data_IF_835611221712
#
_entry.id   IF_835611221712
#
_cell.length_a   1.000
_cell.length_b   1.000
_cell.length_c   1.000
_cell.angle_alpha   90.00
_cell.angle_beta   90.00
_cell.angle_gamma   90.00
#
_symmetry.space_group_name_H-M   'P 1'
#
loop_
_entity.id
_entity.type
_entity.pdbx_description
1 polymer ?
#
# COMPACT_ATOMS: atom_id res chain seq x y z
N UNK A 1 -25.73 -43.60 -18.76
CA UNK A 1 -27.30 -43.85 -19.39
C UNK A 1 -27.95 -43.35 -20.15
N UNK A 2 -28.21 -41.86 -19.57
CA UNK A 2 -29.05 -40.96 -19.96
C UNK A 2 -28.07 -39.47 -20.46
N UNK A 3 -27.09 -39.89 -21.23
CA UNK A 3 -26.03 -39.05 -21.69
C UNK A 3 -26.53 -37.93 -22.95
N UNK A 4 -26.68 -36.88 -22.03
CA UNK A 4 -27.26 -35.91 -23.48
C UNK A 4 -28.56 -36.09 -23.79
N UNK A 5 -30.06 -36.62 -22.97
CA UNK A 5 -31.06 -36.53 -23.14
C UNK A 5 -31.27 -35.10 -23.31
N UNK A 6 -31.45 -33.86 -23.98
CA UNK A 6 -31.89 -32.63 -23.51
C UNK A 6 -33.30 -32.59 -23.75
N UNK A 7 -34.16 -33.11 -24.62
CA UNK A 7 -35.41 -33.40 -24.41
C UNK A 7 -36.06 -34.25 -23.36
N UNK A 8 -35.47 -34.33 -22.63
CA UNK A 8 -36.30 -35.26 -21.64
C UNK A 8 -36.56 -34.51 -20.44
N UNK A 9 -37.92 -35.02 -19.74
CA UNK A 9 -38.56 -33.56 -18.75
C UNK A 9 -38.48 -34.68 -17.77
N UNK A 10 -38.79 -36.23 -17.66
CA UNK A 10 -39.09 -36.49 -16.97
C UNK A 10 -38.55 -38.06 -16.65
N UNK A 11 -38.11 -38.47 -15.45
CA UNK A 11 -37.52 -39.76 -15.55
C UNK A 11 -37.52 -40.22 -14.13
N UNK A 12 -38.40 -41.63 -14.32
CA UNK A 12 -38.31 -42.77 -13.31
C UNK A 12 -37.07 -43.35 -12.59
N UNK A 13 -36.39 -43.31 -12.15
CA UNK A 13 -34.76 -44.25 -11.82
C UNK A 13 -35.55 -45.06 -10.26
N UNK A 14 -36.28 -44.89 -9.86
CA UNK A 14 -37.02 -45.42 -8.01
C UNK A 14 -36.55 -47.00 -8.33
N UNK A 15 -36.38 -47.53 -9.63
CA UNK A 15 -36.51 -49.17 -9.94
C UNK A 15 -34.90 -49.55 -10.02
N UNK A 16 -34.28 -48.83 -10.02
CA UNK A 16 -33.08 -48.93 -10.25
C UNK A 16 -32.13 -49.53 -9.24
N UNK A 17 -31.81 -51.35 -9.22
CA UNK A 17 -30.58 -51.73 -8.27
C UNK A 17 -29.62 -50.94 -8.93
N UNK A 18 -28.98 -50.29 -7.91
CA UNK A 18 -27.21 -49.94 -8.37
C UNK A 18 -26.08 -50.33 -7.74
N UNK A 19 -26.59 -51.51 -6.67
CA UNK A 19 -25.69 -51.91 -5.94
C UNK A 19 -24.26 -52.32 -6.39
N UNK A 20 -24.00 -52.51 -7.43
CA UNK A 20 -23.54 -52.98 -8.38
C UNK A 20 -22.52 -52.64 -9.43
N UNK A 21 -23.16 -51.62 -9.42
CA UNK A 21 -22.07 -50.56 -10.14
C UNK A 21 -21.06 -49.49 -10.24
N UNK A 22 -20.31 -49.80 -10.48
CA UNK A 22 -18.76 -48.94 -9.95
C UNK A 22 -18.58 -48.02 -10.85
N UNK A 23 -19.51 -47.60 -11.92
CA UNK A 23 -19.08 -46.21 -12.86
C UNK A 23 -20.59 -45.97 -13.44
N UNK A 24 -20.82 -44.70 -13.09
CA UNK A 24 -22.15 -43.54 -12.90
C UNK A 24 -21.20 -42.50 -14.40
N UNK A 25 -20.31 -42.68 -14.21
CA UNK A 25 -19.90 -41.72 -15.13
C UNK A 25 -20.83 -40.67 -16.34
N UNK A 26 -21.28 -39.30 -16.09
CA UNK A 26 -21.93 -38.68 -16.81
C UNK A 26 -23.48 -39.73 -17.24
N UNK A 27 -24.21 -40.06 -16.06
CA UNK A 27 -25.39 -41.08 -15.75
C UNK A 27 -26.52 -40.56 -16.57
N UNK A 28 -26.58 -38.60 -16.42
CA UNK A 28 -27.61 -38.06 -16.55
C UNK A 28 -27.17 -36.85 -17.14
N UNK A 29 -25.61 -36.54 -17.27
CA UNK A 29 -25.11 -35.49 -17.69
C UNK A 29 -25.89 -34.85 -18.78
N UNK A 30 -26.06 -33.45 -18.84
CA UNK A 30 -26.81 -32.64 -20.23
C UNK A 30 -28.19 -32.90 -20.29
N UNK A 31 -29.21 -33.84 -19.62
CA UNK A 31 -30.71 -33.75 -19.13
C UNK A 31 -31.12 -32.41 -18.72
N UNK A 32 -30.72 -31.47 -19.83
CA UNK A 32 -31.00 -30.15 -19.55
C UNK A 32 -32.96 -30.06 -19.36
N UNK A 33 -33.69 -30.31 -19.53
CA UNK A 33 -34.76 -30.47 -19.24
C UNK A 33 -35.39 -31.31 -18.28
N UNK A 34 -34.42 -31.94 -17.28
CA UNK A 34 -35.34 -32.76 -15.96
C UNK A 34 -35.41 -32.00 -14.82
N UNK A 35 -36.27 -31.58 -14.45
CA UNK A 35 -36.37 -31.00 -13.31
C UNK A 35 -36.32 -31.25 -11.91
N UNK A 36 -37.13 -32.47 -11.82
CA UNK A 36 -36.72 -33.46 -10.58
C UNK A 36 -36.46 -34.76 -10.82
N UNK A 37 -34.89 -35.66 -10.26
CA UNK A 37 -34.57 -36.44 -10.33
C UNK A 37 -34.51 -36.82 -8.45
N UNK A 38 -35.11 -38.02 -8.44
CA UNK A 38 -34.66 -38.48 -7.71
C UNK A 38 -33.87 -39.62 -7.28
N UNK A 39 -32.79 -39.59 -6.70
CA UNK A 39 -31.45 -40.45 -6.70
C UNK A 39 -31.49 -40.47 -5.70
N UNK A 40 -32.42 -40.69 -4.10
CA UNK A 40 -31.89 -41.84 -2.61
C UNK A 40 -32.28 -42.41 -2.88
N UNK A 41 -32.71 -43.39 -3.39
CA UNK A 41 -32.09 -45.16 -3.77
C UNK A 41 -30.80 -45.93 -4.07
N UNK A 42 -30.03 -44.61 -5.38
CA UNK A 42 -28.69 -45.18 -5.18
C UNK A 42 -27.93 -45.68 -4.20
N UNK A 43 -27.38 -46.91 -4.52
CA UNK A 43 -26.13 -46.99 -3.79
C UNK A 43 -25.08 -46.92 -4.37
N UNK A 44 -24.37 -46.04 -4.36
CA UNK A 44 -22.92 -45.67 -4.89
C UNK A 44 -21.85 -46.06 -4.23
N UNK A 45 -22.39 -47.19 -3.03
CA UNK A 45 -20.54 -47.83 -2.25
C UNK A 45 -19.82 -48.30 -2.91
N UNK A 46 -20.28 -48.83 -4.28
CA UNK A 46 -18.88 -49.28 -5.18
C UNK A 46 -18.55 -49.11 -6.44
N UNK A 47 -18.86 -47.47 -6.25
CA UNK A 47 -18.64 -46.61 -7.33
C UNK A 47 -17.18 -45.95 -7.14
N UNK A 48 -16.68 -45.95 -8.28
CA UNK A 48 -15.19 -46.05 -8.53
C UNK A 48 -14.92 -44.54 -9.29
N UNK A 49 -16.57 -44.59 -10.12
CA UNK A 49 -16.41 -43.00 -10.80
C UNK A 49 -18.21 -42.80 -11.30
N UNK A 50 -17.94 -41.55 -10.52
CA UNK A 50 -19.24 -40.59 -10.08
C UNK A 50 -19.29 -39.20 -11.33
N UNK A 51 -18.15 -39.40 -12.18
CA UNK A 51 -17.58 -37.93 -12.68
C UNK A 51 -18.83 -37.66 -13.66
N UNK A 52 -19.07 -36.19 -13.56
CA UNK A 52 -20.51 -35.62 -14.52
C UNK A 52 -21.57 -36.35 -14.33
N UNK A 53 -22.30 -37.15 -13.43
CA UNK A 53 -23.19 -38.13 -13.06
C UNK A 53 -24.19 -36.98 -13.14
N UNK A 54 -24.09 -35.76 -12.71
CA UNK A 54 -25.16 -34.32 -13.04
C UNK A 54 -24.86 -33.02 -13.70
N UNK A 55 -23.93 -33.37 -14.27
CA UNK A 55 -23.23 -32.32 -15.38
C UNK A 55 -24.13 -31.64 -16.39
N UNK A 56 -24.69 -30.43 -16.31
CA UNK A 56 -25.25 -29.60 -16.84
C UNK A 56 -26.70 -29.68 -16.92
N UNK A 57 -26.71 -30.63 -16.13
CA UNK A 57 -28.81 -30.75 -15.78
C UNK A 57 -28.92 -29.41 -14.83
N UNK A 58 -29.31 -28.30 -15.99
CA UNK A 58 -29.22 -26.64 -15.62
C UNK A 58 -30.91 -26.81 -15.16
N UNK A 59 -32.15 -27.70 -14.89
CA UNK A 59 -32.97 -27.45 -14.66
C UNK A 59 -33.27 -27.73 -13.24
N UNK A 60 -32.68 -29.08 -12.43
CA UNK A 60 -32.53 -29.37 -11.60
C UNK A 60 -32.85 -28.30 -10.11
N UNK A 61 -33.93 -27.76 -9.93
CA UNK A 61 -33.54 -27.22 -8.53
C UNK A 61 -33.19 -27.76 -7.20
N UNK A 62 -33.39 -29.42 -6.65
CA UNK A 62 -32.76 -30.04 -5.95
C UNK A 62 -32.10 -30.98 -6.24
N UNK A 63 -31.11 -31.26 -5.55
CA UNK A 63 -30.70 -32.87 -5.35
C UNK A 63 -30.28 -33.42 -4.39
N UNK A 64 -30.54 -34.72 -4.17
CA UNK A 64 -30.73 -35.31 -2.67
C UNK A 64 -29.67 -35.95 -2.58
N UNK A 65 -28.32 -36.15 -2.31
CA UNK A 65 -27.09 -37.17 -2.48
C UNK A 65 -26.43 -37.04 -0.87
N UNK A 66 -27.47 -36.99 0.30
CA UNK A 66 -27.09 -37.02 1.50
C UNK A 66 -26.87 -38.72 2.20
N UNK A 67 -27.41 -39.38 1.28
CA UNK A 67 -27.48 -41.18 1.11
C UNK A 67 -25.59 -41.49 0.51
N UNK A 68 -25.35 -40.95 -0.12
CA UNK A 68 -24.02 -41.16 -1.11
C UNK A 68 -23.39 -41.77 -0.20
N UNK A 69 -22.48 -42.73 -0.09
CA UNK A 69 -21.22 -43.74 0.42
C UNK A 69 -20.21 -43.42 -0.25
N UNK A 70 -19.36 -42.69 -0.50
CA UNK A 70 -18.56 -42.34 -1.75
C UNK A 70 -16.82 -43.20 -1.12
N UNK A 71 -17.03 -43.81 -0.39
CA UNK A 71 -15.84 -44.30 0.60
C UNK A 71 -14.75 -44.74 -0.74
N UNK A 72 -15.30 -45.64 -1.40
CA UNK A 72 -14.52 -46.34 -3.03
C UNK A 72 -14.38 -44.87 -4.18
N UNK A 73 -14.53 -44.30 -3.91
CA UNK A 73 -15.24 -43.04 -5.42
C UNK A 73 -13.92 -42.51 -5.64
N UNK A 74 -12.98 -42.63 -6.45
CA UNK A 74 -11.39 -42.26 -6.92
C UNK A 74 -12.08 -40.75 -7.98
N UNK A 75 -13.00 -40.93 -8.82
CA UNK A 75 -13.60 -39.85 -9.61
C UNK A 75 -14.41 -38.83 -9.57
N UNK A 76 -14.72 -37.68 -8.82
CA UNK A 76 -15.33 -37.02 -8.66
C UNK A 76 -15.42 -35.70 -9.72
N UNK A 77 -15.07 -35.85 -10.78
CA UNK A 77 -14.36 -34.70 -11.86
C UNK A 77 -15.98 -34.21 -12.37
N UNK A 78 -16.39 -33.06 -12.32
CA UNK A 78 -17.64 -32.32 -13.24
C UNK A 78 -18.59 -32.89 -12.33
N UNK A 79 -19.00 -32.91 -11.28
CA UNK A 79 -20.11 -34.13 -10.62
C UNK A 79 -21.54 -33.12 -10.70
N UNK A 80 -20.97 -31.83 -10.29
CA UNK A 80 -22.35 -30.81 -9.86
C UNK A 80 -22.24 -29.52 -11.05
N UNK A 81 -21.27 -30.13 -11.85
CA UNK A 81 -21.20 -28.53 -12.93
C UNK A 81 -22.44 -27.99 -13.63
N UNK A 82 -22.31 -26.60 -13.40
CA UNK A 82 -23.67 -26.00 -13.38
C UNK A 82 -25.35 -26.29 -13.00
N UNK A 83 -24.83 -27.03 -12.22
CA UNK A 83 -25.98 -27.25 -11.13
C UNK A 83 -26.66 -25.94 -10.50
N UNK A 84 -27.92 -25.46 -10.81
CA UNK A 84 -28.69 -24.05 -10.46
C UNK A 84 -29.38 -24.37 -8.86
N UNK A 85 -29.24 -25.91 -8.07
CA UNK A 85 -29.99 -25.62 -7.10
C UNK A 85 -29.48 -24.87 -6.10
N UNK A 86 -29.97 -24.09 -5.04
CA UNK A 86 -30.43 -23.26 -3.66
C UNK A 86 -29.37 -23.80 -3.02
N UNK A 87 -29.47 -25.33 -2.82
CA UNK A 87 -28.89 -26.02 -1.69
C UNK A 87 -28.52 -27.14 -2.55
N UNK A 88 -27.04 -27.76 -1.97
CA UNK A 88 -25.79 -28.68 -2.11
C UNK A 88 -25.76 -29.22 -0.85
N UNK A 89 -26.11 -30.68 -0.09
CA UNK A 89 -25.86 -31.33 1.08
C UNK A 89 -24.52 -32.23 0.52
N UNK A 90 -23.25 -31.98 0.46
CA UNK A 90 -22.03 -33.08 0.08
C UNK A 90 -21.15 -33.35 1.52
N UNK A 91 -21.74 -32.99 2.99
CA UNK A 91 -21.26 -33.08 3.96
C UNK A 91 -20.87 -34.87 4.43
N UNK A 92 -21.48 -35.35 3.99
CA UNK A 92 -21.21 -37.11 4.08
C UNK A 92 -20.69 -37.59 2.83
N UNK A 93 -19.65 -36.86 2.28
CA UNK A 93 -18.62 -37.38 1.00
C UNK A 93 -17.46 -37.69 1.65
N UNK A 94 -17.06 -38.87 1.91
CA UNK A 94 -15.59 -39.47 1.84
C UNK A 94 -14.82 -39.29 0.49
N UNK A 95 -13.74 -38.57 0.52
CA UNK A 95 -12.69 -38.05 -1.02
C UNK A 95 -11.71 -38.42 -0.30
N UNK A 96 -11.57 -39.33 0.66
CA UNK A 96 -9.81 -39.87 1.31
C UNK A 96 -9.31 -40.52 -0.11
N UNK A 97 -9.99 -41.43 -0.65
CA UNK A 97 -9.50 -41.82 -2.42
C UNK A 97 -9.68 -40.88 -3.43
N UNK A 98 -9.75 -39.73 -3.44
CA UNK A 98 -10.34 -38.94 -4.78
C UNK A 98 -8.90 -38.74 -5.34
N UNK A 99 -8.81 -38.63 -6.36
CA UNK A 99 -7.47 -38.33 -7.57
C UNK A 99 -8.13 -37.70 -8.25
N UNK A 100 -9.13 -37.02 -8.74
CA UNK A 100 -9.74 -35.81 -9.87
C UNK A 100 -10.68 -35.36 -8.84
N UNK A 101 -10.93 -34.05 -8.81
CA UNK A 101 -12.13 -33.09 -8.04
C UNK A 101 -12.36 -32.06 -9.20
N UNK A 102 -11.46 -32.08 -10.42
CA UNK A 102 -11.25 -30.99 -11.37
C UNK A 102 -12.77 -30.75 -12.13
N UNK A 103 -12.93 -29.46 -11.89
CA UNK A 103 -14.38 -28.67 -12.35
C UNK A 103 -15.99 -29.21 -11.35
N UNK A 104 -15.90 -29.86 -10.35
CA UNK A 104 -16.49 -30.46 -9.68
C UNK A 104 -17.80 -29.75 -8.88
N UNK A 105 -17.54 -28.25 -8.55
CA UNK A 105 -18.58 -27.21 -8.85
C UNK A 105 -18.53 -26.40 -9.55
N UNK A 106 -18.01 -26.14 -11.10
CA UNK A 106 -17.70 -24.98 -11.93
C UNK A 106 -19.00 -25.02 -12.28
N UNK A 107 -19.48 -23.21 -12.09
CA UNK A 107 -20.66 -22.06 -12.76
C UNK A 107 -21.57 -22.79 -11.76
N UNK A 108 -21.70 -23.15 -10.56
CA UNK A 108 -22.67 -23.64 -9.57
C UNK A 108 -22.84 -22.22 -8.64
N UNK A 109 -23.65 -21.20 -9.94
CA UNK A 109 -23.78 -20.39 -9.36
C UNK A 109 -24.56 -19.36 -8.12
N UNK A 110 -25.71 -20.46 -7.58
CA UNK A 110 -26.77 -20.13 -6.70
C UNK A 110 -26.86 -20.38 -5.28
N UNK A 111 -25.68 -21.02 -4.77
CA UNK A 111 -25.46 -21.66 -3.51
C UNK A 111 -24.69 -20.71 -3.01
N UNK A 112 -25.10 -20.05 -1.93
CA UNK A 112 -24.52 -19.15 -1.31
C UNK A 112 -23.45 -19.35 0.07
N UNK A 113 -24.05 -21.12 0.79
CA UNK A 113 -23.36 -21.46 1.27
C UNK A 113 -22.99 -22.85 1.17
N UNK A 114 -21.24 -23.87 0.93
CA UNK A 114 -21.27 -24.84 0.55
C UNK A 114 -20.04 -25.80 2.31
N UNK A 115 -20.91 -26.67 2.62
CA UNK A 115 -19.66 -27.31 3.65
C UNK A 115 -18.99 -28.52 3.07
N UNK A 116 -17.90 -27.88 2.78
CA UNK A 116 -16.83 -28.88 2.35
C UNK A 116 -15.46 -29.67 3.15
N UNK A 117 -15.87 -29.16 4.80
CA UNK A 117 -14.96 -29.42 5.59
C UNK A 117 -14.42 -30.58 5.65
N UNK A 118 -15.54 -31.35 5.49
CA UNK A 118 -14.55 -32.98 5.99
C UNK A 118 -14.05 -33.28 4.33
N UNK A 119 -13.48 -33.02 3.63
CA UNK A 119 -13.17 -32.96 2.48
C UNK A 119 -11.55 -33.33 2.33
N UNK A 120 -10.80 -34.17 2.65
CA UNK A 120 -9.92 -35.04 2.50
C UNK A 120 -8.77 -35.26 1.23
N UNK A 121 -8.43 -34.32 0.86
CA UNK A 121 -7.37 -33.90 -0.64
C UNK A 121 -5.90 -34.72 -0.37
N UNK A 122 -5.57 -35.37 0.41
CA UNK A 122 -4.14 -35.85 -0.05
C UNK A 122 -3.19 -36.51 -0.71
N UNK A 123 -4.54 -37.01 -1.60
CA UNK A 123 -4.59 -38.27 -3.05
C UNK A 123 -4.66 -36.88 -4.49
N UNK A 124 -5.64 -36.07 -4.53
CA UNK A 124 -6.11 -35.59 -5.04
C UNK A 124 -4.95 -34.80 -6.53
N UNK A 125 -4.97 -35.00 -7.57
CA UNK A 125 -3.98 -34.64 -8.10
C UNK A 125 -4.44 -33.42 -9.40
N UNK A 126 -5.71 -33.48 -9.44
CA UNK A 126 -5.95 -32.43 -10.04
C UNK A 126 -7.66 -31.72 -9.71
N UNK A 127 -7.48 -30.08 -9.67
CA UNK A 127 -8.33 -29.47 -8.97
C UNK A 127 -8.87 -28.33 -9.74
N UNK A 128 -8.42 -27.99 -11.51
CA UNK A 128 -8.78 -27.43 -12.70
C UNK A 128 -9.92 -27.05 -12.33
N UNK A 129 -10.33 -25.70 -12.27
CA UNK A 129 -12.04 -25.04 -11.88
C UNK A 129 -12.69 -25.96 -11.15
N UNK A 130 -12.33 -26.09 -9.78
CA UNK A 130 -12.89 -27.08 -9.09
C UNK A 130 -14.07 -25.82 -8.14
N UNK A 131 -14.09 -25.01 -7.82
CA UNK A 131 -14.77 -24.02 -7.39
C UNK A 131 -15.33 -22.67 -8.69
N UNK A 132 -14.84 -22.79 -10.04
CA UNK A 132 -14.99 -21.36 -10.61
C UNK A 132 -15.96 -21.00 -10.84
N UNK A 133 -16.55 -19.92 -11.08
CA UNK A 133 -17.73 -19.39 -11.67
C UNK A 133 -18.46 -19.59 -10.21
N UNK A 134 -18.47 -19.79 -8.97
CA UNK A 134 -19.48 -20.29 -7.77
C UNK A 134 -19.48 -18.36 -7.28
N UNK A 135 -20.30 -17.84 -8.23
CA UNK A 135 -20.68 -16.43 -8.18
C UNK A 135 -21.49 -16.04 -6.92
N UNK A 136 -22.70 -16.76 -6.24
CA UNK A 136 -22.91 -16.68 -5.32
C UNK A 136 -22.52 -17.16 -3.44
N UNK A 137 -21.22 -17.68 -3.64
CA UNK A 137 -20.45 -18.52 -2.86
C UNK A 137 -19.94 -17.09 -1.67
N UNK A 138 -20.54 -16.97 -0.04
CA UNK A 138 -19.44 -15.99 0.63
C UNK A 138 -18.78 -16.27 1.25
N UNK A 139 -18.59 -17.85 1.45
CA UNK A 139 -16.90 -18.36 2.48
C UNK A 139 -17.34 -19.46 2.14
N UNK A 140 -15.92 -20.07 2.26
CA UNK A 140 -15.60 -21.10 1.81
C UNK A 140 -14.16 -21.57 2.90
N UNK A 141 -14.92 -22.81 3.52
CA UNK A 141 -13.66 -23.05 4.50
C UNK A 141 -12.98 -24.46 3.55
N UNK A 142 -11.61 -23.99 3.40
CA UNK A 142 -10.35 -25.08 3.07
C UNK A 142 -9.59 -25.71 4.19
N UNK A 143 -10.18 -25.41 5.89
CA UNK A 143 -8.64 -25.78 6.43
C UNK A 143 -8.58 -27.55 6.63
N UNK A 144 -9.54 -28.21 6.01
CA UNK A 144 -9.48 -29.20 5.43
C UNK A 144 -8.43 -29.84 4.33
N UNK A 145 -8.38 -29.05 3.43
CA UNK A 145 -7.53 -29.14 1.88
C UNK A 145 -6.07 -29.43 2.74
N UNK A 146 -5.61 -30.45 1.78
CA UNK A 146 -4.38 -30.83 1.60
C UNK A 146 -4.08 -30.76 0.00
N UNK A 147 -3.23 -29.93 -0.14
CA UNK A 147 -2.95 -29.53 -1.94
C UNK A 147 -1.26 -30.11 -2.26
N UNK A 148 -0.65 -30.83 -1.32
CA UNK A 148 0.78 -31.07 -1.64
C UNK A 148 0.93 -32.07 -2.79
N UNK A 149 0.16 -32.46 -2.92
CA UNK A 149 0.14 -33.99 -4.28
C UNK A 149 -0.30 -33.18 -5.46
N UNK A 150 -1.40 -31.70 -5.50
CA UNK A 150 -1.99 -31.76 -6.62
C UNK A 150 -1.25 -30.94 -7.45
N UNK A 151 -0.52 -31.55 -8.66
CA UNK A 151 -0.04 -30.65 -9.90
C UNK A 151 -1.24 -29.81 -10.66
N UNK A 152 -2.08 -29.80 -10.74
CA UNK A 152 -3.34 -28.57 -11.62
C UNK A 152 -4.23 -27.66 -10.65
N UNK A 153 -4.03 -26.67 -10.48
CA UNK A 153 -4.91 -25.68 -10.14
C UNK A 153 -5.68 -24.79 -10.56
N UNK A 154 -5.71 -24.87 -12.17
CA UNK A 154 -5.88 -23.77 -12.81
C UNK A 154 -7.61 -23.31 -12.77
N UNK A 155 -7.73 -22.04 -13.06
CA UNK A 155 -8.71 -21.27 -12.78
C UNK A 155 -9.58 -22.20 -11.17
N UNK A 156 -9.13 -22.33 -10.10
CA UNK A 156 -9.63 -23.45 -9.36
C UNK A 156 -10.75 -22.20 -8.54
N UNK A 157 -10.22 -20.97 -8.30
CA UNK A 157 -11.35 -19.88 -7.51
C UNK A 157 -11.64 -18.47 -8.80
N UNK A 158 -11.74 -19.54 -9.63
CA UNK A 158 -11.71 -18.20 -10.83
C UNK A 158 -13.45 -17.32 -11.55
N UNK A 159 -13.40 -16.18 -10.90
CA UNK A 159 -14.80 -15.94 -11.20
C UNK A 159 -15.92 -15.95 -9.69
N UNK A 160 -15.50 -16.16 -8.55
CA UNK A 160 -15.84 -16.57 -7.29
C UNK A 160 -16.48 -15.07 -6.77
N UNK A 161 -17.00 -14.22 -7.33
CA UNK A 161 -17.29 -12.79 -7.34
C UNK A 161 -17.78 -11.97 -5.97
N UNK A 162 -18.80 -13.41 -4.98
CA UNK A 162 -19.19 -13.08 -3.43
C UNK A 162 -18.11 -13.49 -2.51
N UNK A 163 -16.99 -13.79 -2.90
CA UNK A 163 -15.72 -14.77 -2.15
C UNK A 163 -15.31 -12.53 -1.50
N UNK A 164 -15.12 -12.35 0.06
CA UNK A 164 -13.89 -10.95 0.42
C UNK A 164 -13.51 -11.90 0.78
N UNK A 165 -12.70 -12.44 1.61
CA UNK A 165 -11.56 -13.46 2.23
C UNK A 165 -11.35 -14.42 1.95
N UNK A 166 -10.05 -14.65 1.18
CA UNK A 166 -9.36 -16.25 1.28
C UNK A 166 -7.78 -16.32 2.10
N UNK A 167 -8.32 -17.31 2.67
CA UNK A 167 -6.91 -17.53 3.29
C UNK A 167 -6.63 -19.31 3.15
N UNK A 168 -5.14 -18.83 2.37
CA UNK A 168 -4.46 -20.16 1.74
C UNK A 168 -3.71 -20.33 2.18
N UNK A 169 -2.96 -19.68 3.26
CA UNK A 169 -1.13 -19.97 3.91
C UNK A 169 -0.85 -21.28 4.01
N UNK A 170 -1.94 -21.95 4.08
CA UNK A 170 -1.79 -23.24 5.36
C UNK A 170 -1.63 -24.60 4.14
N UNK A 171 -1.72 -24.14 2.58
CA UNK A 171 -1.16 -24.82 1.12
C UNK A 171 0.62 -25.39 1.41
N UNK A 172 0.62 -26.51 0.76
CA UNK A 172 1.38 -26.88 0.73
C UNK A 172 1.50 -26.78 -1.08
N UNK A 173 2.44 -25.71 -1.86
CA UNK A 173 2.31 -25.74 -2.95
C UNK A 173 2.95 -26.06 -3.89
N UNK A 174 4.46 -26.93 -3.26
CA UNK A 174 5.86 -27.26 -4.21
C UNK A 174 5.66 -28.06 -4.95
N UNK A 175 4.20 -28.74 -5.09
CA UNK A 175 3.79 -29.83 -6.04
C UNK A 175 3.31 -29.05 -7.38
N UNK A 176 2.57 -27.88 -7.16
CA UNK A 176 2.29 -27.42 -8.46
C UNK A 176 2.58 -27.50 -9.81
N UNK A 177 2.08 -27.24 -10.92
CA UNK A 177 3.02 -27.02 -12.78
C UNK A 177 1.81 -26.37 -12.91
N UNK A 178 0.49 -25.90 -13.16
CA UNK A 178 -0.36 -25.19 -14.10
C UNK A 178 -1.43 -24.65 -12.83
N UNK A 179 -1.22 -23.62 -12.52
CA UNK A 179 -2.03 -22.28 -12.06
C UNK A 179 -2.94 -21.00 -12.57
N UNK A 180 -3.04 -21.20 -13.81
CA UNK A 180 -3.06 -19.83 -15.18
C UNK A 180 -4.71 -19.69 -14.04
N UNK A 181 -4.82 -18.32 -14.71
CA UNK A 181 -6.18 -18.05 -13.95
C UNK A 181 -6.75 -18.09 -12.80
N UNK A 182 -6.06 -18.86 -11.62
CA UNK A 182 -6.26 -18.80 -9.90
C UNK A 182 -7.04 -18.12 -9.76
N UNK A 183 -6.87 -17.20 -9.43
CA UNK A 183 -7.76 -15.94 -8.92
C UNK A 183 -8.96 -15.21 -9.73
N UNK A 184 -8.84 -15.70 -10.94
CA UNK A 184 -9.32 -14.47 -11.82
C UNK A 184 -10.55 -13.85 -11.71
N UNK A 185 -10.76 -12.28 -12.10
CA UNK A 185 -12.36 -12.08 -12.21
C UNK A 185 -12.71 -12.32 -10.64
N UNK A 186 -12.34 -12.24 -9.32
CA UNK A 186 -13.00 -12.36 -8.10
C UNK A 186 -13.21 -10.87 -7.85
N UNK A 187 -13.93 -10.24 -7.89
CA UNK A 187 -14.40 -8.86 -8.00
C UNK A 187 -14.78 -7.82 -6.58
N UNK A 188 -15.16 -8.90 -5.67
CA UNK A 188 -14.94 -8.24 -4.17
C UNK A 188 -14.38 -8.96 -3.23
N UNK A 189 -13.44 -9.90 -3.99
CA UNK A 189 -12.33 -10.27 -2.97
C UNK A 189 -11.36 -8.93 -2.57
N UNK A 190 -11.53 -9.22 -0.83
CA UNK A 190 -10.56 -7.80 -0.42
C UNK A 190 -9.29 -8.15 0.21
N UNK A 191 -9.31 -9.60 1.01
CA UNK A 191 -7.97 -9.90 1.75
C UNK A 191 -7.73 -11.48 0.83
N UNK A 192 -6.04 -11.49 0.52
CA UNK A 192 -5.64 -12.71 0.22
C UNK A 192 -4.75 -12.78 0.63
N UNK A 193 -4.49 -14.25 1.30
CA UNK A 193 -3.38 -14.64 2.22
C UNK A 193 -2.50 -16.37 1.11
N UNK A 194 -1.34 -15.94 0.67
CA UNK A 194 -1.06 -16.77 -0.14
C UNK A 194 0.62 -17.29 0.31
N UNK A 195 0.86 -16.98 1.65
CA UNK A 195 2.02 -16.85 2.75
C UNK A 195 3.36 -18.01 2.53
N UNK A 196 2.88 -19.18 2.49
CA UNK A 196 3.68 -20.02 2.72
C UNK A 196 3.74 -20.94 1.04
N UNK A 197 2.90 -20.29 0.25
CA UNK A 197 3.15 -20.94 -1.00
C UNK A 197 4.62 -21.07 -1.98
N UNK A 198 4.69 -21.71 -2.56
CA UNK A 198 6.05 -22.41 -3.42
C UNK A 198 5.56 -22.80 -4.53
N UNK A 199 5.71 -21.65 -5.68
CA UNK A 199 5.42 -21.69 -7.00
C UNK A 199 7.38 -22.13 -7.38
N UNK A 200 7.82 -22.52 -7.12
CA UNK A 200 8.93 -22.81 -7.61
C UNK A 200 9.08 -24.29 -8.74
N UNK A 201 8.25 -24.90 -8.89
CA UNK A 201 8.06 -26.17 -9.36
C UNK A 201 7.41 -25.75 -11.09
N UNK A 202 6.05 -24.56 -10.54
CA UNK A 202 5.32 -24.51 -11.81
C UNK A 202 5.62 -23.52 -12.92
N UNK A 203 5.34 -24.23 -14.21
CA UNK A 203 4.94 -23.98 -15.73
C UNK A 203 4.68 -23.33 -16.31
N UNK A 204 2.83 -22.86 -15.61
CA UNK A 204 1.91 -22.18 -15.90
C UNK A 204 1.11 -21.15 -15.13
N UNK A 205 1.42 -20.07 -14.89
CA UNK A 205 0.71 -18.85 -14.31
C UNK A 205 0.29 -17.77 -14.65
N UNK A 206 -0.19 -17.74 -16.22
CA UNK A 206 -0.66 -15.98 -16.50
C UNK A 206 -2.03 -16.27 -16.29
N UNK A 207 -2.22 -14.74 -16.64
CA UNK A 207 -3.62 -14.31 -16.09
C UNK A 207 -4.46 -14.58 -14.64
N UNK A 208 -3.29 -15.06 -13.51
CA UNK A 208 -3.31 -15.33 -12.35
C UNK A 208 -4.28 -14.61 -11.32
N UNK A 209 -3.95 -13.37 -11.62
CA UNK A 209 -4.69 -12.20 -10.78
C UNK A 209 -6.18 -11.39 -12.26
N UNK A 210 -5.85 -11.34 -13.27
CA UNK A 210 -6.79 -10.74 -14.51
C UNK A 210 -7.99 -10.25 -13.97
N UNK A 211 -8.54 -9.21 -13.47
CA UNK A 211 -9.87 -9.11 -13.01
C UNK A 211 -10.06 -9.07 -11.30
N UNK A 212 -8.72 -9.10 -11.09
CA UNK A 212 -8.85 -8.99 -9.80
C UNK A 212 -8.32 -8.68 -9.19
N UNK A 213 -8.52 -7.12 -7.69
CA UNK A 213 -7.78 -6.14 -7.69
C UNK A 213 -7.75 -6.41 -5.65
N UNK A 214 -7.36 -7.24 -4.89
CA UNK A 214 -7.78 -7.19 -3.24
C UNK A 214 -6.49 -6.29 -2.88
N UNK A 215 -7.77 -5.76 -1.72
CA UNK A 215 -7.27 -4.44 -0.88
C UNK A 215 -5.91 -4.61 -0.15
N UNK A 216 -5.93 -5.99 0.14
CA UNK A 216 -4.46 -6.46 1.23
C UNK A 216 -4.05 -8.31 0.59
N UNK A 217 -3.02 -8.26 0.44
CA UNK A 217 -2.81 -9.29 -0.50
C UNK A 217 -1.31 -9.77 0.74
N UNK A 218 -1.54 -11.04 1.32
CA UNK A 218 -0.15 -11.96 1.76
C UNK A 218 0.81 -12.01 0.99
N UNK A 219 2.00 -12.24 0.24
CA UNK A 219 2.65 -12.86 -0.39
C UNK A 219 3.90 -13.56 0.19
N UNK A 220 3.96 -14.98 -0.12
CA UNK A 220 5.17 -15.46 0.68
C UNK A 220 6.57 -15.55 -0.52
N UNK A 221 7.53 -15.88 0.16
CA UNK A 221 9.09 -15.62 -0.29
C UNK A 221 8.94 -17.21 -1.32
N UNK A 222 8.26 -18.13 -1.13
CA UNK A 222 8.61 -18.69 -2.42
C UNK A 222 7.44 -18.50 -3.77
N UNK A 223 6.75 -17.13 -3.71
CA UNK A 223 6.32 -16.58 -4.66
C UNK A 223 6.66 -15.63 -5.74
N UNK A 224 7.67 -16.27 -6.85
CA UNK A 224 8.15 -15.24 -7.56
C UNK A 224 7.00 -14.29 -8.51
N UNK A 225 6.99 -13.13 -8.53
CA UNK A 225 5.42 -12.65 -8.89
C UNK A 225 6.17 -12.25 -10.62
N UNK A 226 5.64 -12.62 -11.55
CA UNK A 226 5.59 -12.20 -12.70
C UNK A 226 4.64 -11.08 -13.70
N UNK A 227 5.07 -10.24 -14.26
CA UNK A 227 4.16 -9.47 -15.27
C UNK A 227 2.56 -10.16 -16.02
N UNK A 228 2.89 -11.70 -16.83
CA UNK A 228 1.98 -12.31 -17.22
C UNK A 228 1.30 -12.99 -15.95
N UNK A 229 1.39 -12.78 -14.80
CA UNK A 229 -0.04 -12.84 -13.53
C UNK A 229 -0.37 -11.73 -13.93
N UNK A 230 -0.70 -10.35 -14.67
CA UNK A 230 -1.85 -9.27 -14.68
C UNK A 230 -2.39 -9.03 -13.34
N UNK A 231 -1.24 -8.59 -12.23
CA UNK A 231 -1.53 -7.57 -11.05
C UNK A 231 -2.12 -7.05 -11.71
N UNK A 232 -3.41 -5.97 -11.23
CA UNK A 232 -3.80 -4.82 -11.84
C UNK A 232 -2.87 -3.27 -11.24
N UNK A 233 -3.31 -2.50 -11.96
CA UNK A 233 -2.19 -1.33 -11.65
C UNK A 233 -3.17 -0.76 -11.11
N UNK A 234 -2.66 -0.01 -10.14
CA UNK A 234 -3.63 0.90 -9.20
C UNK A 234 -4.32 2.03 -9.76
N UNK A 235 -5.22 3.05 -9.32
CA UNK A 235 -5.55 4.22 -10.14
C UNK A 235 -4.93 5.22 -9.38
N UNK A 236 -5.04 6.19 -10.42
CA UNK A 236 -4.00 7.12 -10.04
C UNK A 236 -4.63 7.88 -8.33
N UNK A 237 -3.87 8.63 -7.87
CA UNK A 237 -3.55 8.48 -6.04
C UNK A 237 -4.14 7.44 -5.02
N UNK A 238 -3.63 6.27 -5.68
CA UNK A 238 -2.79 4.83 -5.05
C UNK A 238 -1.50 4.67 -4.77
N UNK A 239 -1.50 3.55 -3.96
CA UNK A 239 0.18 3.02 -4.09
C UNK A 239 -0.11 1.83 -3.16
N UNK A 240 0.70 1.09 -3.29
CA UNK A 240 0.46 -0.32 -2.42
C UNK A 240 1.33 -0.04 -0.73
N UNK A 241 1.28 -0.40 0.11
CA UNK A 241 1.73 -0.31 1.10
C UNK A 241 2.10 -1.48 1.69
N UNK A 242 3.94 -1.79 2.46
CA UNK A 242 3.89 -3.17 2.63
C UNK A 242 3.55 -3.10 4.21
N UNK A 243 4.19 -3.96 5.17
CA UNK A 243 3.87 -4.71 6.61
C UNK A 243 4.32 -3.35 7.37
N UNK A 244 5.72 -2.75 7.18
CA UNK A 244 6.63 -1.40 7.55
C UNK A 244 6.29 0.05 7.26
N UNK A 245 5.02 0.16 6.72
CA UNK A 245 4.03 1.34 6.21
C UNK A 245 5.53 2.12 5.12
N UNK A 246 6.18 1.15 4.03
CA UNK A 246 7.02 1.47 2.91
C UNK A 246 6.35 1.51 1.36
N UNK A 247 5.81 2.51 1.07
CA UNK A 247 5.28 3.21 0.17
C UNK A 247 6.14 2.41 -1.38
N UNK A 248 5.15 1.77 -2.74
CA UNK A 248 5.65 0.75 -3.35
C UNK A 248 4.54 1.75 -4.70
N UNK A 249 5.34 2.08 -5.46
CA UNK A 249 4.63 2.54 -6.49
C UNK A 249 3.29 1.47 -7.38
N UNK A 250 2.83 1.58 -7.97
CA UNK A 250 1.42 0.65 -8.71
C UNK A 250 2.19 -0.35 -9.38
N UNK A 251 3.67 0.45 -10.36
CA UNK A 251 4.05 -0.54 -11.17
C UNK A 251 5.07 -1.07 -10.76
N UNK A 252 5.34 -0.81 -9.40
CA UNK A 252 6.75 -1.28 -8.74
C UNK A 252 6.71 -2.52 -7.50
N UNK A 253 5.28 -2.94 -8.00
CA UNK A 253 5.16 -3.86 -6.43
C UNK A 253 5.89 -5.69 -7.15
N UNK A 254 5.85 -5.73 -8.36
CA UNK A 254 6.44 -7.04 -8.59
C UNK A 254 8.23 -7.11 -7.92
N UNK A 255 8.50 -5.90 -8.76
CA UNK A 255 10.40 -5.88 -8.60
C UNK A 255 10.66 -5.77 -7.29
N UNK A 256 9.67 -5.11 -6.38
CA UNK A 256 9.90 -4.67 -5.13
C UNK A 256 9.85 -6.02 -3.98
N UNK A 257 8.50 -7.19 -4.60
CA UNK A 257 8.31 -8.52 -3.53
C UNK A 257 9.74 -9.38 -3.77
N UNK A 258 9.91 -9.56 -5.34
CA UNK A 258 11.07 -10.30 -5.74
C UNK A 258 12.21 -10.02 -5.41
N UNK A 259 12.59 -8.65 -4.90
CA UNK A 259 13.70 -8.08 -4.32
C UNK A 259 14.09 -8.52 -3.10
N UNK A 260 12.83 -8.57 -2.74
CA UNK A 260 13.02 -8.36 -0.70
C UNK A 260 13.00 -9.78 -0.55
N UNK A 261 12.73 -10.39 -1.66
CA UNK A 261 12.88 -12.30 -1.16
C UNK A 261 12.11 -12.75 0.37
N UNK A 262 11.18 -12.02 0.93
CA UNK A 262 10.58 -12.34 1.88
C UNK A 262 9.37 -12.42 2.15
N UNK A 263 8.36 -12.96 3.15
CA UNK A 263 7.14 -12.91 3.19
C UNK A 263 6.44 -11.26 3.26
N UNK A 264 5.61 -10.75 2.81
CA UNK A 264 5.33 -9.28 3.07
C UNK A 264 3.78 -9.64 2.54
N UNK A 265 2.93 -8.24 3.61
CA UNK A 265 1.58 -7.74 3.09
C UNK A 265 1.45 -6.72 2.98
N UNK A 266 1.02 -6.46 1.38
CA UNK A 266 0.67 -5.41 0.67
C UNK A 266 -0.97 -4.96 0.79
N UNK A 267 -0.92 -3.21 1.00
CA UNK A 267 -2.58 -3.06 1.49
C UNK A 267 -2.52 -2.18 0.31
N UNK A 268 -3.29 -1.82 -0.47
CA UNK A 268 -3.81 -0.78 -1.15
C UNK A 268 -4.35 0.69 -0.02
N UNK A 269 -3.41 1.83 -0.44
CA UNK A 269 -3.74 2.82 0.49
C UNK A 269 -3.69 3.88 -0.60
N UNK A 270 -4.52 4.94 -0.10
CA UNK A 270 -4.80 6.35 -0.65
C UNK A 270 -3.36 7.04 -0.61
N UNK A 271 -2.86 7.74 -1.86
CA UNK A 271 -1.64 8.91 -1.61
C UNK A 271 -2.20 9.71 -1.38
N UNK A 272 -1.65 10.81 -0.41
CA UNK A 272 -1.74 12.06 -0.17
C UNK A 272 -1.10 13.17 -0.48
N UNK A 273 -0.80 14.40 -0.79
CA UNK A 273 -0.08 15.34 -1.02
C UNK A 273 0.07 16.31 -0.54
N UNK A 274 1.14 16.46 0.38
CA UNK A 274 0.86 17.83 0.46
C UNK A 274 1.64 19.37 -0.20
N UNK A 275 1.03 20.44 -0.41
CA UNK A 275 1.83 21.23 -1.11
C UNK A 275 2.10 22.74 0.22
N UNK A 276 3.05 23.34 -0.38
CA UNK A 276 3.29 24.62 0.45
C UNK A 276 3.59 25.90 -0.58
N UNK A 277 2.19 26.83 0.36
CA UNK A 277 2.27 28.56 -0.42
C UNK A 277 3.29 29.31 0.61
N UNK A 278 4.26 29.49 0.00
CA UNK A 278 5.71 29.71 0.62
C UNK A 278 5.17 31.68 0.87
N UNK A 279 3.63 31.87 0.01
CA UNK A 279 3.57 33.70 0.36
C UNK A 279 4.78 34.50 -0.44
N UNK A 280 5.50 33.81 -1.33
CA UNK A 280 6.40 35.18 -1.67
C UNK A 280 7.60 34.60 -1.00
N UNK A 281 7.58 33.74 -0.17
CA UNK A 281 8.99 32.93 0.20
C UNK A 281 9.78 31.82 -1.42
N UNK A 282 10.77 31.29 -0.43
CA UNK A 282 11.52 30.43 -1.94
C UNK A 282 11.03 29.32 -1.66
N UNK A 283 10.65 28.62 -2.57
CA UNK A 283 10.20 27.15 -2.95
C UNK A 283 10.92 26.31 -1.80
N UNK A 284 9.34 25.47 -1.67
CA UNK A 284 9.74 24.43 -0.39
C UNK A 284 8.31 22.86 -1.33
N UNK A 285 9.65 21.65 -1.57
CA UNK A 285 9.16 20.61 -2.22
C UNK A 285 7.96 20.38 -1.76
N UNK A 286 6.46 19.74 -2.35
CA UNK A 286 5.97 19.09 -1.96
C UNK A 286 5.72 17.96 -1.53
N UNK A 287 5.17 17.22 -0.26
CA UNK A 287 5.71 16.01 0.28
C UNK A 287 3.98 14.59 -0.38
N UNK A 288 4.44 13.68 -0.48
CA UNK A 288 3.33 12.66 -0.24
C UNK A 288 3.66 11.59 0.47
N UNK A 289 2.60 10.90 1.29
CA UNK A 289 2.67 9.98 2.27
C UNK A 289 1.13 9.07 2.01
N UNK A 290 1.07 8.41 2.86
CA UNK A 290 -0.01 7.54 3.06
C UNK A 290 -0.56 7.45 4.57
N UNK A 291 -2.46 7.72 4.70
CA UNK A 291 -3.15 8.04 5.62
C UNK A 291 -2.27 7.20 7.09
N UNK A 292 -2.49 7.80 7.70
CA UNK A 292 -1.92 7.66 9.52
C UNK A 292 -0.65 7.85 9.90
N UNK A 293 0.50 8.19 8.39
CA UNK A 293 1.48 8.35 8.77
C UNK A 293 1.86 9.85 9.35
N UNK A 294 2.79 10.48 9.36
CA UNK A 294 2.89 12.20 9.74
C UNK A 294 4.03 12.61 8.31
N UNK A 295 3.56 13.91 8.03
CA UNK A 295 3.84 15.14 7.09
C UNK A 295 5.78 14.91 7.68
N UNK A 296 6.56 15.44 6.92
CA UNK A 296 8.35 15.46 7.00
C UNK A 296 7.64 17.17 7.51
N UNK A 297 8.38 17.31 8.31
CA UNK A 297 9.04 18.83 8.74
C UNK A 297 9.86 19.65 7.48
N UNK A 298 9.19 20.34 6.66
CA UNK A 298 10.05 21.27 5.42
C UNK A 298 10.83 22.17 5.69
N UNK A 299 11.52 22.39 4.91
CA UNK A 299 12.54 23.05 5.12
C UNK A 299 11.80 24.79 5.48
N UNK A 300 12.66 25.82 5.79
CA UNK A 300 12.20 26.49 6.31
C UNK A 300 12.09 28.12 4.66
N UNK A 301 11.03 28.43 4.39
CA UNK A 301 10.93 29.46 3.29
C UNK A 301 11.69 30.45 3.60
N UNK A 302 12.65 31.07 3.20
CA UNK A 302 12.86 32.38 3.04
C UNK A 302 12.42 33.24 2.61
N UNK A 303 12.19 34.73 3.38
CA UNK A 303 11.71 35.80 2.57
C UNK A 303 12.14 36.94 2.81
N UNK A 304 12.49 37.99 1.70
CA UNK A 304 13.34 39.61 2.10
C UNK A 304 12.24 40.23 2.89
N UNK A 305 12.77 40.54 3.97
CA UNK A 305 12.57 41.62 4.98
C UNK A 305 11.24 41.08 6.20
N UNK A 306 11.13 39.56 6.07
CA UNK A 306 10.26 38.75 7.08
C UNK A 306 11.23 37.58 7.17
N UNK A 307 10.18 37.20 8.80
CA UNK A 307 10.82 36.35 9.33
C UNK A 307 10.36 35.04 9.51
N UNK A 308 10.05 33.77 9.07
CA UNK A 308 9.32 32.79 8.97
C UNK A 308 8.81 32.29 10.50
N UNK A 309 7.25 32.37 11.13
CA UNK A 309 7.02 32.01 12.15
C UNK A 309 6.39 30.56 12.01
N UNK A 310 5.51 30.38 11.18
CA UNK A 310 5.01 28.75 11.66
C UNK A 310 3.61 28.49 9.77
N UNK A 311 4.02 27.44 9.57
CA UNK A 311 3.08 27.00 8.67
C UNK A 311 1.18 26.72 9.03
N UNK A 312 0.24 27.52 8.62
CA UNK A 312 -0.87 27.02 8.72
C UNK A 312 -1.82 26.60 7.98
N UNK A 313 -2.74 26.00 7.81
CA UNK A 313 -4.11 25.16 7.32
C UNK A 313 -4.75 26.39 6.92
N UNK A 314 -4.52 27.77 6.91
CA UNK A 314 -5.13 28.88 6.57
C UNK A 314 -4.51 30.03 6.03
N UNK A 315 -4.89 31.07 4.73
CA UNK A 315 -4.32 31.55 4.60
C UNK A 315 -3.76 32.90 5.85
N UNK A 316 -4.84 33.09 6.63
CA UNK A 316 -4.73 34.23 7.46
C UNK A 316 -4.17 33.90 8.66
N UNK A 317 -3.47 32.87 9.10
CA UNK A 317 -2.76 32.32 9.82
C UNK A 317 -3.78 31.75 11.17
N UNK A 318 -4.79 31.47 11.38
CA UNK A 318 -5.96 31.64 12.13
C UNK A 318 -5.66 29.71 12.82
N UNK A 319 -5.39 29.17 11.70
CA UNK A 319 -5.16 27.68 12.15
C UNK A 319 -3.40 27.24 11.99
N UNK A 320 -2.58 27.56 13.06
CA UNK A 320 -1.35 26.52 12.86
C UNK A 320 -1.54 25.33 12.67
N UNK A 321 -0.70 24.46 11.99
CA UNK A 321 -0.03 23.18 11.27
C UNK A 321 1.00 22.41 12.39
N UNK A 322 0.54 21.21 13.14
CA UNK A 322 1.25 20.35 13.98
C UNK A 322 2.28 19.27 12.93
N UNK A 323 2.90 19.23 12.74
CA UNK A 323 3.48 18.25 11.72
C UNK A 323 3.57 16.97 12.27
N UNK A 324 2.99 16.83 14.19
CA UNK A 324 2.80 15.33 14.94
C UNK A 324 1.58 15.17 14.24
N UNK A 325 0.59 15.85 13.76
CA UNK A 325 -0.82 15.48 13.50
C UNK A 325 -0.55 14.25 11.97
N UNK A 326 -1.39 13.02 12.52
CA UNK A 326 -1.13 12.45 11.55
C UNK A 326 -2.00 12.90 10.33
N UNK A 327 -1.58 12.23 8.72
CA UNK A 327 -2.30 12.43 7.99
C UNK A 327 -4.01 12.08 7.80
N UNK A 328 -4.32 13.00 7.17
CA UNK A 328 -5.85 12.42 7.20
C UNK A 328 -6.20 12.85 5.62
N UNK A 329 -5.97 13.52 4.67
CA UNK A 329 -6.24 14.24 3.74
C UNK A 329 -4.82 14.81 3.18
N UNK A 330 -5.00 15.49 1.82
CA UNK A 330 -4.06 16.12 1.01
C UNK A 330 -4.25 17.47 1.59
N UNK A 331 -3.66 18.30 1.70
CA UNK A 331 -3.84 19.71 2.08
C UNK A 331 -2.44 20.69 1.65
N UNK A 332 -2.93 22.16 1.82
CA UNK A 332 -1.96 23.03 1.40
C UNK A 332 -1.43 23.70 2.57
N UNK A 333 -0.03 23.66 2.89
CA UNK A 333 -0.29 24.71 4.24
C UNK A 333 0.66 26.46 3.45
N UNK A 334 0.29 27.39 4.74
CA UNK A 334 0.64 28.43 4.20
C UNK A 334 1.56 28.83 5.28
N UNK A 335 2.72 29.76 4.38
CA UNK A 335 3.38 30.08 5.28
C UNK A 335 3.14 31.43 6.09
N UNK A 336 3.42 31.53 7.25
CA UNK A 336 3.12 32.98 8.17
C UNK A 336 4.57 33.38 8.60
N UNK A 337 4.71 34.89 8.43
CA UNK A 337 5.53 35.42 8.84
C UNK A 337 5.09 37.03 9.49
N UNK A 338 6.74 37.28 10.44
CA UNK A 338 6.60 38.43 11.16
C UNK A 338 7.41 39.17 10.46
N UNK A 339 6.95 40.82 9.73
CA UNK A 339 7.87 41.70 9.46
C UNK A 339 8.96 41.93 10.21
N UNK A 340 10.11 41.94 9.35
CA UNK A 340 11.44 42.01 10.10
C UNK A 340 11.79 43.70 10.16
N UNK A 341 12.00 44.12 11.52
CA UNK A 341 12.13 45.28 11.63
C UNK A 341 14.02 46.04 11.41
N UNK A 342 13.55 46.65 10.53
CA UNK A 342 15.60 46.64 10.60
C UNK A 342 15.61 48.32 11.36
N UNK A 343 16.75 47.98 12.30
CA UNK A 343 16.96 48.98 13.08
C UNK A 343 18.81 49.50 12.65
N UNK A 344 18.28 51.03 12.50
CA UNK A 344 19.50 52.14 11.87
C UNK A 344 19.88 52.33 12.75
N UNK A 345 21.12 52.61 13.41
CA UNK A 345 21.90 52.66 14.27
C UNK A 345 22.34 54.09 13.81
N UNK A 346 22.62 55.23 13.98
CA UNK A 346 23.63 56.31 13.02
C UNK A 346 24.80 55.66 13.94
N UNK A 347 26.08 55.49 13.44
CA UNK A 347 27.35 55.06 14.54
C UNK A 347 28.57 56.36 13.79
N UNK A 348 29.42 56.92 14.94
CA UNK A 348 30.34 57.22 14.64
C UNK A 348 32.08 56.21 15.04
N UNK A 349 32.80 56.01 14.12
CA UNK A 349 34.00 55.28 14.17
C UNK A 349 35.20 55.80 14.48
N UNK A 350 36.29 55.93 15.36
CA UNK A 350 37.15 56.55 15.51
C UNK A 350 38.49 55.37 15.61
N UNK A 351 39.30 55.55 14.12
CA UNK A 351 40.03 54.88 13.76
C UNK A 351 41.43 55.06 14.12
N UNK A 352 41.79 54.77 15.32
CA UNK A 352 43.11 55.36 16.06
C UNK A 352 44.50 54.69 15.37
N UNK A 353 45.75 55.06 15.61
CA UNK A 353 46.71 54.43 15.21
C UNK A 353 47.27 52.96 15.59
N UNK A 354 46.25 52.35 16.62
CA UNK A 354 46.44 50.98 16.87
C UNK A 354 45.45 50.10 16.80
N UNK A 355 45.02 50.29 14.95
CA UNK A 355 44.12 50.26 14.41
C UNK A 355 42.56 48.74 15.66
N UNK A 356 42.37 49.57 16.49
CA UNK A 356 41.35 48.79 17.11
C UNK A 356 39.98 49.65 16.81
N UNK A 357 38.65 49.28 16.50
CA UNK A 357 37.69 49.78 16.40
C UNK A 357 36.58 50.21 17.62
N UNK A 358 36.22 50.97 17.89
CA UNK A 358 35.33 50.88 18.93
C UNK A 358 34.04 51.73 18.30
N UNK A 359 32.74 51.19 18.46
CA UNK A 359 31.30 51.47 18.09
C UNK A 359 30.73 51.81 19.23
N UNK A 360 30.40 52.75 19.01
CA UNK A 360 29.80 53.18 20.27
C UNK A 360 27.96 53.29 20.04
N UNK A 361 27.09 53.03 20.68
CA UNK A 361 25.81 52.57 20.16
C UNK A 361 24.76 53.17 21.45
N UNK A 362 24.00 54.50 21.38
CA UNK A 362 23.13 54.87 22.63
C UNK A 362 22.04 53.85 22.38
N UNK A 363 21.58 52.84 23.36
CA UNK A 363 20.79 52.50 23.06
C UNK A 363 19.21 52.76 24.52
N UNK A 364 18.36 52.97 23.15
CA UNK A 364 17.18 53.45 23.57
C UNK A 364 16.46 52.30 24.32
N UNK A 365 16.08 51.96 24.83
CA UNK A 365 14.81 50.82 25.35
C UNK A 365 15.44 49.26 25.66
N UNK A 366 14.88 49.10 26.80
CA UNK A 366 15.60 47.69 28.01
C UNK A 366 15.18 46.50 27.25
N UNK A 367 16.00 45.94 26.94
CA UNK A 367 15.87 44.19 26.46
C UNK A 367 16.02 43.77 25.53
N UNK A 368 16.13 43.74 24.38
CA UNK A 368 16.56 43.18 23.37
C UNK A 368 17.86 42.39 22.59
N UNK A 369 17.98 41.13 22.39
CA UNK A 369 19.43 40.51 22.02
C UNK A 369 19.39 41.16 20.51
N UNK A 370 20.39 41.51 19.71
CA UNK A 370 20.67 41.71 18.66
C UNK A 370 21.25 40.69 17.96
N UNK A 371 21.19 40.29 16.14
CA UNK A 371 21.15 38.87 16.16
C UNK A 371 21.74 39.74 14.37
N UNK A 372 22.50 39.54 13.64
CA UNK A 372 22.63 40.43 12.59
C UNK A 372 22.28 38.90 10.71
N UNK A 373 22.08 39.34 10.35
CA UNK A 373 21.07 38.37 9.15
C UNK A 373 22.17 39.27 7.84
N UNK A 374 21.92 38.11 7.00
CA UNK A 374 23.15 37.87 5.54
C UNK A 374 22.77 39.13 4.38
N UNK A 375 22.08 40.37 4.91
CA UNK A 375 21.79 41.24 3.68
C UNK A 375 22.57 42.57 4.20
N UNK A 376 23.66 42.28 4.65
CA UNK A 376 24.16 43.68 5.51
C UNK A 376 25.62 44.14 4.45
N UNK A 377 25.53 45.58 4.26
CA UNK A 377 26.47 46.23 3.91
C UNK A 377 26.71 47.06 5.01
N UNK A 378 27.59 47.91 5.42
CA UNK A 378 28.32 48.97 6.38
C UNK A 378 29.01 49.61 5.15
N UNK A 379 28.20 50.89 5.13
CA UNK A 379 29.06 51.91 4.13
C UNK A 379 29.05 53.13 5.32
N UNK A 380 30.55 53.15 5.30
CA UNK A 380 31.22 54.42 5.98
C UNK A 380 31.69 55.99 5.59
N UNK A 381 31.52 57.30 5.70
CA UNK A 381 32.11 57.71 5.53
C UNK A 381 33.36 58.76 6.26
N UNK A 382 33.96 59.00 5.56
CA UNK A 382 35.14 59.74 6.36
C UNK A 382 34.65 61.25 6.16
N UNK A 383 34.41 61.88 7.91
CA UNK A 383 33.71 63.06 8.17
C UNK A 383 35.20 63.64 7.75
N UNK A 384 36.67 64.24 7.13
CA UNK A 384 37.49 65.18 6.70
C UNK A 384 37.68 64.70 5.18
N UNK A 385 37.25 63.57 4.42
CA UNK A 385 36.88 63.04 3.22
C UNK A 385 36.12 62.34 2.96
N UNK A 386 35.04 63.44 2.42
CA UNK A 386 33.55 63.27 2.10
C UNK A 386 33.41 62.00 0.41
N UNK A 387 34.84 61.85 -0.16
CA UNK A 387 34.95 60.72 -1.20
C UNK A 387 35.12 59.73 -0.96
N UNK A 388 36.13 59.50 0.47
CA UNK A 388 36.22 58.07 0.70
C UNK A 388 35.20 57.46 1.62
N UNK A 389 34.60 56.32 0.53
CA UNK A 389 33.43 55.55 1.55
C UNK A 389 33.94 54.26 1.50
N UNK A 390 34.18 53.80 2.73
CA UNK A 390 34.47 52.43 3.33
C UNK A 390 32.79 51.59 2.86
N UNK A 391 33.37 50.31 2.25
CA UNK A 391 31.90 49.84 1.89
C UNK A 391 31.79 48.11 2.50
N UNK A 392 31.57 47.30 3.29
CA UNK A 392 32.36 45.95 3.80
C UNK A 392 30.92 45.25 4.13
N UNK A 393 30.67 43.91 3.40
CA UNK A 393 29.73 43.07 3.32
C UNK A 393 30.10 42.24 4.69
N UNK A 394 29.27 42.21 5.66
CA UNK A 394 28.81 41.33 6.97
C UNK A 394 28.21 39.92 6.36
N UNK A 395 29.38 39.21 6.51
CA UNK A 395 29.12 37.62 6.09
C UNK A 395 29.20 36.84 7.00
N UNK A 396 28.13 35.55 6.92
CA UNK A 396 27.92 34.69 8.30
C UNK A 396 28.94 33.36 8.10
N UNK A 397 29.85 33.58 8.28
CA UNK A 397 30.90 32.16 8.07
C UNK A 397 29.62 30.82 9.09
N UNK A 398 29.51 30.08 8.31
CA UNK A 398 28.58 28.66 8.52
C UNK A 398 30.05 27.72 8.24
N UNK A 399 30.60 27.54 9.73
CA UNK A 399 31.96 26.00 10.07
C UNK A 399 33.10 26.68 11.15
N UNK A 400 32.62 26.02 12.58
CA UNK A 400 33.57 26.49 13.11
C UNK A 400 34.62 25.09 13.75
N UNK A 401 36.24 25.12 13.61
CA UNK A 401 37.12 24.31 13.95
C UNK A 401 37.11 24.59 14.78
N UNK A 402 37.48 23.30 16.02
CA UNK A 402 37.29 23.45 17.56
C UNK A 402 38.91 23.97 18.67
N UNK A 403 39.26 25.09 17.99
CA UNK A 403 40.26 26.14 18.55
C UNK A 403 40.30 27.52 18.29
N UNK A 404 39.28 27.77 17.53
CA UNK A 404 39.19 29.12 17.46
C UNK A 404 37.88 30.00 18.69
N UNK A 405 38.26 31.62 19.46
CA UNK A 405 37.56 31.83 19.95
C UNK A 405 36.30 32.11 19.53
N UNK A 406 35.26 31.80 20.77
CA UNK A 406 33.91 31.87 20.44
C UNK A 406 33.47 33.02 20.38
N UNK A 407 33.33 33.57 19.55
CA UNK A 407 32.28 34.91 19.87
C UNK A 407 30.85 34.97 20.31
N UNK A 408 30.75 34.52 21.80
CA UNK A 408 29.55 34.21 22.48
C UNK A 408 29.02 35.81 22.63
N UNK A 409 27.70 36.14 22.25
CA UNK A 409 27.33 36.92 22.24
C UNK A 409 26.56 37.14 23.68
N UNK A 410 27.38 36.76 24.73
CA UNK A 410 27.01 36.61 26.15
C UNK A 410 28.45 37.34 26.73
N UNK A 411 27.86 38.83 26.90
CA UNK A 411 28.69 39.83 28.01
C UNK A 411 28.20 40.73 26.87
N UNK A 412 26.44 41.08 27.01
CA UNK A 412 26.55 42.80 27.38
C UNK A 412 27.29 42.88 28.38
N UNK A 413 28.56 43.46 28.81
CA UNK A 413 28.11 44.46 30.11
C UNK A 413 27.62 45.36 30.27
N UNK A 414 26.46 45.09 30.83
CA UNK A 414 25.03 45.98 30.68
C UNK A 414 25.27 47.91 30.63
N UNK A 415 26.52 47.88 30.88
CA UNK A 415 26.80 49.34 30.87
C UNK A 415 27.65 50.08 29.49
N UNK A 416 27.85 49.17 28.67
CA UNK A 416 28.59 49.97 27.42
C UNK A 416 28.35 49.65 26.33
N UNK A 417 27.59 48.59 25.82
CA UNK A 417 26.91 48.49 24.14
C UNK A 417 28.13 49.11 23.29
N UNK A 418 29.09 47.81 23.41
CA UNK A 418 30.57 48.36 21.89
C UNK A 418 29.94 47.41 21.56
N UNK A 419 30.27 46.97 20.07
CA UNK A 419 30.61 45.92 19.03
C UNK A 419 31.63 46.53 18.29
N UNK A 420 32.50 45.07 18.48
CA UNK A 420 34.24 44.96 17.76
C UNK A 420 33.95 44.32 16.16
N UNK A 421 34.25 45.13 15.64
CA UNK A 421 35.07 43.97 14.20
C UNK A 421 36.53 44.16 13.70
N UNK A 422 36.34 43.00 13.12
CA UNK A 422 38.00 42.58 12.23
C UNK A 422 38.56 43.13 11.85
N UNK A 423 40.05 43.56 12.54
CA UNK A 423 41.41 44.64 11.73
C UNK A 423 41.20 45.08 10.62
N UNK A 424 41.62 46.50 10.67
CA UNK A 424 41.42 47.40 9.40
C UNK A 424 42.96 46.59 8.70
N UNK A 425 42.59 46.73 7.13
CA UNK A 425 43.62 46.46 5.91
C UNK A 425 44.35 47.19 5.99
N UNK A 426 45.97 47.68 5.58
CA UNK A 426 46.49 48.13 6.00
C UNK A 426 46.18 49.72 5.24
N UNK A 427 45.58 49.90 3.95
CA UNK A 427 44.71 50.97 3.79
C UNK A 427 44.18 52.01 4.04
N UNK A 428 43.52 51.66 5.59
CA UNK A 428 42.50 52.21 6.06
C UNK A 428 43.40 53.83 6.80
N UNK A 429 42.72 54.84 6.31
CA UNK A 429 43.76 56.25 6.97
C UNK A 429 42.74 56.30 8.51
N UNK A 430 43.58 56.44 9.41
CA UNK A 430 43.46 57.03 10.82
C UNK A 430 42.10 57.92 10.47
N UNK A 431 41.25 58.37 11.27
CA UNK A 431 40.40 59.71 11.20
C UNK A 431 38.95 58.81 11.46
N UNK A 432 38.02 60.27 11.68
CA UNK A 432 36.86 59.51 12.25
C UNK A 432 35.87 59.21 11.06
N UNK A 433 34.89 58.41 11.15
CA UNK A 433 33.81 57.70 10.06
C UNK A 433 32.71 58.24 10.51
N UNK A 434 31.73 58.34 9.58
CA UNK A 434 30.04 58.26 10.58
C UNK A 434 29.59 57.65 8.88
N UNK A 435 28.96 56.59 9.51
CA UNK A 435 27.95 56.06 8.77
C UNK A 435 26.70 55.10 9.81
N UNK A 436 25.60 54.69 8.92
CA UNK A 436 24.59 53.79 9.78
C UNK A 436 24.45 52.05 9.38
N UNK A 437 24.74 51.96 10.80
CA UNK A 437 24.82 50.36 10.98
C UNK A 437 23.35 49.84 10.72
N UNK A 438 22.84 48.99 10.24
CA UNK A 438 21.56 48.61 9.67
C UNK A 438 21.62 47.16 10.34
N UNK A 439 20.87 46.80 10.96
CA UNK A 439 20.71 45.25 11.81
C UNK A 439 18.81 44.61 11.74
N UNK A 440 19.04 43.57 11.19
CA UNK A 440 17.65 43.25 11.44
C UNK A 440 17.05 42.85 12.80
N UNK A 441 16.46 43.33 13.14
CA UNK A 441 15.89 42.96 14.94
C UNK A 441 14.84 41.55 14.95
N UNK A 442 15.15 40.70 15.77
CA UNK A 442 14.55 39.59 15.58
C UNK A 442 13.94 39.62 16.95
N UNK A 443 12.79 38.90 16.71
CA UNK A 443 12.22 39.12 18.40
C UNK A 443 11.57 37.40 18.92
N UNK A 444 12.62 36.93 19.45
CA UNK A 444 12.30 35.48 19.90
C UNK A 444 11.40 35.77 21.33
#
# INVERSE_FOLDING_TARGET
>A
MFYNCKSLETIDVSIFDTSSSTNFASMFALCRNVKELDVANFDVSKAIDLSGIFQGCRSISSIDVSKFNTENTTNFRSMFVGYTGEKLNVSNFNTEKATDMSFMFQNVSNITELDVSNFQTKNVLNMEYMFSGMTSLKKLNLKGFDVSKVQKMAACFSGMASIEQLDLSHFVTSSLREVEYMFRNMKNLKDLNIDNWDLSSTISFYNFFEGTLPARITIGSGVTLHTIMYIPNLSSGYVWADKEDEIIASDRLVEFHNTSGVSNTYRIEELHTLTFDTIGGSEVDSQRSIIGKNWIVPDIPEKKGYIFDYWSTDKDGENPYDFKTPISSSLTLYAQYTPAYTVSIPATINLNETNQLKVVAENYVEAKTLIISTDEKVSLRNIHDSTRILEKEITKEKEYPESTNVLEVAGIKKEQNILYIQQAEEKELAGTYEGILNFTVDFY
#
